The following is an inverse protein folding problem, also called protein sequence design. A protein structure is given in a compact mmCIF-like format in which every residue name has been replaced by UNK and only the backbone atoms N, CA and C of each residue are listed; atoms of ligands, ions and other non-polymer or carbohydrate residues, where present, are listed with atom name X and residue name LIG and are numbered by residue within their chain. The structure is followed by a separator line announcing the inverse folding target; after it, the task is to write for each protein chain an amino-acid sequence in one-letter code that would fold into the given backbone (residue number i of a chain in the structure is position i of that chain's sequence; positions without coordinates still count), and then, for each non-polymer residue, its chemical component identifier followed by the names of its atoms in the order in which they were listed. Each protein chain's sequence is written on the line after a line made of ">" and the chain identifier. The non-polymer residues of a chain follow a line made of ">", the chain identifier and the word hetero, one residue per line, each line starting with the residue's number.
data_IF_017361559510
#
_entry.id   IF_017361559510
#
_cell.length_a   1.000
_cell.length_b   1.000
_cell.length_c   1.000
_cell.angle_alpha   90.00
_cell.angle_beta   90.00
_cell.angle_gamma   90.00
#
_symmetry.space_group_name_H-M   'P 1'
#
loop_
_entity.id
_entity.type
_entity.pdbx_description
1 polymer ?
#
# COMPACT_ATOMS: atom_id res chain seq x y z
N UNK A 1 19.13 -17.32 3.45
CA UNK A 1 18.11 -18.07 3.46
C UNK A 1 18.84 -19.66 3.00
N UNK A 2 20.01 -19.24 2.06
CA UNK A 2 21.47 -19.81 2.09
C UNK A 2 22.05 -18.77 1.93
N UNK A 3 22.92 -18.40 2.74
CA UNK A 3 24.14 -17.37 3.00
C UNK A 3 23.40 -16.11 3.45
N UNK A 4 22.67 -15.81 4.25
CA UNK A 4 22.06 -14.04 4.84
C UNK A 4 21.41 -14.78 5.93
N UNK A 5 22.01 -13.66 6.66
CA UNK A 5 21.51 -13.86 8.03
C UNK A 5 20.51 -13.17 8.32
N UNK A 6 19.28 -13.42 9.11
CA UNK A 6 18.14 -13.22 9.64
C UNK A 6 17.52 -13.09 10.65
N UNK A 7 17.93 -11.89 11.50
CA UNK A 7 17.26 -11.52 12.79
C UNK A 7 15.54 -11.24 12.47
N UNK A 8 15.12 -11.73 13.91
CA UNK A 8 13.68 -11.15 14.46
C UNK A 8 13.80 -10.71 15.38
N UNK A 9 13.38 -9.47 14.83
CA UNK A 9 12.76 -9.05 16.34
C UNK A 9 11.86 -9.35 16.76
N UNK A 10 11.38 -9.54 17.95
CA UNK A 10 9.74 -9.77 18.56
C UNK A 10 9.41 -9.33 20.08
N UNK A 11 10.16 -8.57 20.62
CA UNK A 11 10.34 -7.13 21.41
C UNK A 11 9.81 -5.71 20.37
N UNK A 12 9.13 -4.85 20.72
CA UNK A 12 8.76 -3.73 20.26
C UNK A 12 9.64 -3.20 21.09
N UNK A 13 10.44 -2.96 22.19
CA UNK A 13 11.72 -2.65 22.98
C UNK A 13 12.41 -2.49 21.81
N UNK A 14 13.10 -3.72 21.48
CA UNK A 14 13.78 -3.98 20.64
C UNK A 14 13.83 -3.20 19.10
N UNK A 15 12.83 -3.01 18.86
CA UNK A 15 12.49 -2.86 17.65
C UNK A 15 11.86 -1.61 17.33
N UNK A 16 11.58 -0.96 18.21
CA UNK A 16 11.49 1.07 18.60
C UNK A 16 13.53 1.20 18.74
N UNK A 17 14.03 0.15 19.38
CA UNK A 17 15.29 0.86 20.13
C UNK A 17 16.46 0.93 18.69
N UNK A 18 16.44 -0.31 17.51
CA UNK A 18 16.78 -0.90 16.27
C UNK A 18 16.09 0.40 15.08
N UNK A 19 15.10 0.23 14.91
CA UNK A 19 14.28 1.12 13.67
C UNK A 19 13.54 2.38 13.69
N UNK A 20 13.48 2.97 15.21
CA UNK A 20 12.98 4.18 15.13
C UNK A 20 14.31 4.81 16.15
N UNK A 21 15.07 4.78 16.70
CA UNK A 21 15.96 5.20 17.41
C UNK A 21 17.69 5.29 16.69
N UNK A 22 17.81 4.17 16.04
CA UNK A 22 19.27 3.68 14.84
C UNK A 22 18.71 3.86 13.18
N UNK A 23 17.66 4.77 12.81
CA UNK A 23 17.21 4.71 10.97
C UNK A 23 18.37 4.88 10.43
N UNK A 24 19.50 5.72 11.04
CA UNK A 24 20.32 5.67 9.81
C UNK A 24 21.43 4.20 9.48
N UNK A 25 21.31 3.07 10.32
CA UNK A 25 21.38 1.85 10.12
C UNK A 25 20.43 1.30 9.73
N UNK A 26 19.19 1.07 10.50
CA UNK A 26 18.26 -0.23 9.67
C UNK A 26 17.65 0.42 8.90
N UNK A 27 17.25 1.73 8.21
CA UNK A 27 16.41 2.37 7.05
C UNK A 27 16.59 1.35 5.88
N UNK A 28 17.92 0.73 5.40
CA UNK A 28 18.39 0.13 4.16
C UNK A 28 17.06 -1.22 4.05
N UNK A 29 17.17 -2.01 2.55
CA UNK A 29 16.34 -2.73 2.27
C UNK A 29 17.39 -3.93 1.70
N UNK A 30 17.18 -5.12 2.03
CA UNK A 30 17.75 -6.56 1.64
C UNK A 30 17.24 -6.57 0.17
N UNK A 31 18.41 -7.14 -0.16
CA UNK A 31 18.27 -7.59 -1.83
C UNK A 31 17.92 -8.79 -1.72
N UNK A 32 16.56 -8.75 -2.47
CA UNK A 32 15.88 -10.07 -3.23
C UNK A 32 15.86 -9.76 -4.30
N UNK A 33 16.71 -10.99 -5.57
CA UNK A 33 17.11 -11.32 -6.86
C UNK A 33 15.56 -11.37 -7.38
N UNK A 34 14.71 -11.46 -6.97
CA UNK A 34 12.98 -11.14 -7.70
C UNK A 34 12.37 -9.92 -7.39
N UNK A 35 13.33 -8.90 -6.43
CA UNK A 35 12.74 -7.58 -6.43
C UNK A 35 13.99 -6.56 -7.93
N UNK A 36 15.00 -7.26 -8.19
CA UNK A 36 15.61 -6.76 -8.93
C UNK A 36 15.13 -6.75 -10.55
N UNK A 37 14.57 -8.02 -10.29
CA UNK A 37 14.16 -8.65 -11.82
C UNK A 37 12.31 -6.99 -12.23
N UNK A 38 12.35 -6.68 -10.92
CA UNK A 38 10.86 -5.98 -10.81
C UNK A 38 11.64 -4.81 -10.99
N UNK A 39 11.37 -3.80 -11.42
CA UNK A 39 12.25 -2.43 -11.67
C UNK A 39 11.50 -1.08 -10.74
N UNK A 40 11.87 -1.73 -9.60
CA UNK A 40 11.13 -1.14 -8.16
C UNK A 40 12.64 -0.81 -7.77
N UNK A 41 13.72 0.10 -7.89
CA UNK A 41 15.00 0.18 -7.47
C UNK A 41 14.67 1.11 -5.77
N UNK A 42 14.83 0.37 -4.76
CA UNK A 42 14.63 1.01 -3.84
C UNK A 42 16.09 2.56 -2.88
N UNK A 43 16.57 2.17 -4.07
CA UNK A 43 17.41 3.59 -3.49
C UNK A 43 17.36 4.62 -3.94
N UNK A 44 16.04 4.93 -4.07
CA UNK A 44 14.89 6.26 -4.79
C UNK A 44 14.09 6.56 -3.21
N UNK A 45 14.12 6.15 -2.18
CA UNK A 45 12.94 6.20 -1.57
C UNK A 45 13.18 7.45 -0.44
N UNK A 46 14.66 7.54 -0.63
CA UNK A 46 14.75 9.14 0.81
C UNK A 46 14.49 10.09 0.18
N UNK A 47 14.49 10.81 -1.10
CA UNK A 47 13.68 11.99 -1.68
C UNK A 47 12.59 11.78 -1.73
N UNK A 48 11.74 10.03 -2.31
CA UNK A 48 10.44 10.08 -2.74
C UNK A 48 9.42 10.14 -1.60
N UNK A 49 10.30 10.13 -0.36
CA UNK A 49 9.35 9.89 0.73
C UNK A 49 9.40 11.33 1.41
N UNK A 50 10.22 12.21 1.24
CA UNK A 50 10.05 13.57 1.74
C UNK A 50 9.48 14.19 1.21
N UNK A 51 9.25 14.08 -0.27
CA UNK A 51 7.79 14.70 -0.73
C UNK A 51 6.41 14.17 -0.68
N UNK A 52 6.59 12.72 -0.40
CA UNK A 52 4.92 12.35 -0.34
C UNK A 52 4.40 12.48 1.52
N UNK A 53 5.51 12.52 2.45
CA UNK A 53 5.19 12.81 3.99
C UNK A 53 5.07 14.20 3.70
N UNK A 54 5.25 15.38 2.82
CA UNK A 54 4.93 16.91 2.86
C UNK A 54 3.50 16.81 2.49
N UNK A 55 3.25 16.41 1.46
CA UNK A 55 1.98 16.27 1.13
C UNK A 55 0.96 15.39 1.88
N UNK A 56 1.33 14.28 2.28
CA UNK A 56 0.14 13.50 3.32
C UNK A 56 0.25 14.22 4.93
N UNK A 57 1.21 15.35 5.09
CA UNK A 57 0.92 16.06 6.20
C UNK A 57 -0.24 16.05 7.15
N UNK A 58 -0.74 15.44 8.60
CA UNK A 58 -2.09 15.92 8.80
C UNK A 58 -2.42 17.30 8.56
N UNK A 59 -2.18 18.06 8.64
CA UNK A 59 -2.44 19.40 8.30
C UNK A 59 -2.50 19.95 6.47
N UNK A 60 -2.27 19.15 5.89
CA UNK A 60 -2.56 19.41 4.45
C UNK A 60 -3.39 17.74 3.82
N UNK A 61 -3.25 16.93 4.72
CA UNK A 61 -4.46 15.74 4.24
C UNK A 61 -6.04 16.40 4.44
N UNK A 62 -5.98 17.64 4.85
CA UNK A 62 -7.67 17.62 4.81
C UNK A 62 -8.54 18.45 3.80
N UNK A 63 -7.34 18.64 2.62
CA UNK A 63 -7.70 18.69 1.37
C UNK A 63 -8.30 17.55 0.82
N UNK A 64 -8.37 16.77 1.12
CA UNK A 64 -8.80 15.43 0.88
C UNK A 64 -10.18 15.08 1.16
N UNK A 65 -10.05 15.67 2.27
CA UNK A 65 -11.56 15.22 3.45
C UNK A 65 -12.97 14.91 2.37
N UNK A 66 -13.31 16.31 1.75
CA UNK A 66 -14.12 15.96 0.70
C UNK A 66 -14.42 14.80 -0.34
N UNK A 67 -12.98 15.08 -0.75
CA UNK A 67 -13.33 13.76 -2.05
C UNK A 67 -13.08 12.42 -1.76
N UNK A 68 -13.17 11.75 -0.33
CA UNK A 68 -12.79 10.95 0.83
C UNK A 68 -14.76 10.80 0.82
N UNK A 69 -15.31 11.63 1.00
CA UNK A 69 -16.35 11.63 1.58
C UNK A 69 -17.48 11.59 0.02
N UNK A 70 -17.24 12.05 -0.77
CA UNK A 70 -17.79 11.52 -1.84
C UNK A 70 -17.85 10.21 -2.35
N UNK A 71 -16.44 9.61 -2.24
CA UNK A 71 -16.01 8.30 -2.20
C UNK A 71 -16.43 7.52 -1.73
N UNK A 72 -16.57 7.69 -0.58
CA UNK A 72 -17.36 6.79 0.79
C UNK A 72 -18.91 6.75 0.42
N UNK A 73 -19.56 7.81 -0.01
CA UNK A 73 -20.85 7.72 -0.30
C UNK A 73 -21.22 7.20 -1.57
N UNK A 74 -20.20 7.00 -2.84
CA UNK A 74 -20.20 6.13 -3.38
C UNK A 74 -20.29 4.36 -3.35
N UNK A 75 -19.20 4.25 -2.28
CA UNK A 75 -19.25 3.33 -2.23
C UNK A 75 -20.49 2.24 -0.69
N UNK A 76 -21.45 3.22 -0.63
CA UNK A 76 -22.21 3.20 0.38
C UNK A 76 -23.80 2.98 -0.49
N UNK A 77 -23.70 3.44 -1.04
CA UNK A 77 -24.54 3.21 -2.37
C UNK A 77 -24.36 2.01 -3.30
N UNK A 78 -23.03 1.58 -3.56
CA UNK A 78 -22.79 0.35 -4.05
C UNK A 78 -23.12 -0.96 -3.25
N UNK A 79 -22.77 -0.91 -1.95
CA UNK A 79 -23.37 -2.18 -0.84
C UNK A 79 -24.78 -1.98 -0.57
N UNK A 80 -25.59 -0.45 -0.60
CA UNK A 80 -27.15 -0.75 -0.63
C UNK A 80 -27.44 -1.33 -1.98
N UNK A 81 -26.88 -1.36 -3.06
CA UNK A 81 -27.63 -1.93 -4.19
C UNK A 81 -27.10 -2.96 -4.69
N UNK A 82 -26.02 -3.75 -4.41
CA UNK A 82 -25.26 -4.89 -4.80
C UNK A 82 -23.95 -5.21 -3.55
N UNK A 83 -24.72 -5.71 -2.65
CA UNK A 83 -24.09 -6.19 -1.43
C UNK A 83 -23.36 -7.48 -1.37
N UNK A 84 -23.89 -8.19 -2.47
CA UNK A 84 -23.06 -9.53 -2.68
C UNK A 84 -21.30 -9.64 -3.16
N UNK A 85 -21.38 -8.37 -3.80
CA UNK A 85 -20.40 -7.55 -4.59
C UNK A 85 -19.48 -6.99 -3.75
N UNK A 86 -20.00 -6.59 -2.07
CA UNK A 86 -19.07 -6.28 -1.29
C UNK A 86 -17.35 -5.71 -1.66
N UNK A 87 -16.61 -6.85 -1.49
CA UNK A 87 -15.02 -7.13 -2.12
C UNK A 87 -14.76 -5.78 -2.93
N UNK A 88 -15.80 -6.26 -3.89
CA UNK A 88 -14.86 -5.05 -5.00
C UNK A 88 -15.65 -3.82 -5.31
N UNK A 89 -16.37 -3.15 -4.44
CA UNK A 89 -17.14 -1.96 -4.11
C UNK A 89 -16.24 -1.55 -2.90
N UNK A 90 -15.64 -2.71 -1.60
CA UNK A 90 -14.10 -1.63 -1.03
C UNK A 90 -13.24 -1.62 -1.70
N UNK A 91 -12.57 -2.56 -2.81
CA UNK A 91 -11.48 -2.73 -3.77
C UNK A 91 -11.54 -1.20 -3.94
N UNK A 92 -12.49 -1.18 -5.49
CA UNK A 92 -12.80 0.06 -6.26
C UNK A 92 -12.69 1.22 -5.26
N UNK A 93 -13.53 1.22 -4.17
CA UNK A 93 -13.38 2.55 -3.25
C UNK A 93 -11.73 2.82 -2.93
N UNK A 94 -10.89 2.08 -2.56
CA UNK A 94 -9.60 2.24 -1.76
C UNK A 94 -8.70 2.70 -3.61
N UNK A 95 -8.97 2.21 -4.58
CA UNK A 95 -8.26 2.29 -5.75
C UNK A 95 -8.72 3.74 -6.05
N UNK A 96 -9.89 4.46 -5.74
CA UNK A 96 -10.39 5.02 -6.42
C UNK A 96 -9.65 6.88 -5.41
N UNK A 97 -10.03 6.57 -4.15
CA UNK A 97 -9.05 7.47 -3.73
C UNK A 97 -7.75 8.01 -4.23
N UNK A 98 -6.82 6.83 -4.39
CA UNK A 98 -5.72 6.85 -4.76
C UNK A 98 -5.31 7.31 -5.68
N UNK A 99 -6.14 6.95 -7.16
CA UNK A 99 -6.61 7.86 -8.38
C UNK A 99 -6.61 8.94 -8.42
N UNK A 100 -7.77 9.30 -7.30
CA UNK A 100 -8.37 10.69 -7.23
C UNK A 100 -6.81 11.63 -6.29
N UNK A 101 -6.86 10.91 -5.41
CA UNK A 101 -5.66 12.10 -5.07
C UNK A 101 -4.22 12.23 -5.77
N UNK A 102 -3.84 11.00 -6.30
CA UNK A 102 -2.16 10.80 -6.78
C UNK A 102 -2.58 11.83 -8.37
N UNK A 103 -3.22 11.32 -9.08
CA UNK A 103 -3.55 11.56 -10.75
C UNK A 103 -4.77 12.68 -11.01
N UNK A 104 -5.60 13.17 -10.20
CA UNK A 104 -6.74 13.96 -10.58
C UNK A 104 -7.55 12.66 -11.30
N UNK A 105 -7.63 11.57 -11.32
CA UNK A 105 -8.44 10.89 -11.88
C UNK A 105 -10.13 10.30 -11.01
N UNK A 106 -10.61 10.90 -11.76
CA UNK A 106 -12.16 10.86 -11.42
C UNK A 106 -12.98 9.08 -12.26
N UNK A 107 -12.56 8.39 -11.16
CA UNK A 107 -12.77 6.73 -11.63
C UNK A 107 -14.19 6.25 -11.72
N UNK A 108 -14.52 5.80 -12.52
CA UNK A 108 -16.17 5.50 -12.61
C UNK A 108 -16.23 4.21 -12.28
N UNK A 109 -17.78 3.69 -12.27
CA UNK A 109 -18.42 2.76 -11.68
C UNK A 109 -17.63 1.11 -13.01
N UNK A 110 -16.57 0.43 -12.65
CA UNK A 110 -15.80 -0.83 -13.52
C UNK A 110 -14.99 0.16 -14.57
N UNK A 111 -13.92 0.87 -13.63
CA UNK A 111 -13.39 1.64 -14.48
C UNK A 111 -11.87 0.58 -14.93
N UNK A 112 -11.51 0.78 -16.63
CA UNK A 112 -10.67 -0.20 -17.12
C UNK A 112 -9.34 0.19 -16.40
N UNK A 113 -8.68 1.05 -16.29
CA UNK A 113 -7.78 1.30 -15.13
C UNK A 113 -7.72 0.76 -13.65
N UNK A 114 -8.82 1.12 -13.04
CA UNK A 114 -9.00 0.08 -11.87
C UNK A 114 -8.90 -1.46 -12.07
N UNK A 115 -9.13 -2.09 -12.95
CA UNK A 115 -9.35 -3.09 -13.37
C UNK A 115 -7.85 -3.87 -13.63
N UNK A 116 -7.15 -3.01 -14.11
CA UNK A 116 -5.85 -3.08 -15.14
C UNK A 116 -5.00 -3.22 -13.51
N UNK A 117 -5.05 -1.88 -12.58
CA UNK A 117 -4.70 -2.46 -11.50
C UNK A 117 -4.17 -3.48 -10.52
N UNK A 118 -5.85 -3.80 -10.31
CA UNK A 118 -6.28 -5.42 -9.80
C UNK A 118 -5.68 -6.38 -10.48
N UNK A 119 -5.62 -6.92 -11.78
CA UNK A 119 -5.01 -7.62 -12.34
C UNK A 119 -3.20 -7.65 -12.25
N UNK A 120 -2.73 -6.36 -12.43
CA UNK A 120 -1.66 -6.25 -11.86
C UNK A 120 -1.04 -6.84 -10.94
N UNK A 121 -1.67 -5.91 -9.68
CA UNK A 121 -1.54 -6.31 -8.15
C UNK A 121 -1.35 -8.47 -7.71
N UNK A 122 -2.86 -8.50 -8.34
CA UNK A 122 -2.35 -10.07 -8.25
C UNK A 122 -1.54 -10.97 -8.62
N UNK A 123 -1.37 -10.85 -10.21
CA UNK A 123 0.31 -10.92 -10.48
C UNK A 123 1.36 -10.95 -9.79
N UNK A 124 1.00 -10.23 -9.13
CA UNK A 124 2.47 -9.06 -8.17
C UNK A 124 2.49 -9.98 -6.85
N UNK A 125 1.27 -9.84 -6.36
CA UNK A 125 1.48 -10.47 -4.71
C UNK A 125 1.79 -12.52 -5.41
N UNK A 126 1.07 -13.24 -6.36
CA UNK A 126 1.73 -14.05 -6.44
C UNK A 126 2.60 -14.76 -7.16
N UNK A 127 3.33 -13.76 -7.68
CA UNK A 127 4.97 -13.72 -8.01
C UNK A 127 6.13 -13.29 -6.84
N UNK A 128 5.84 -12.90 -5.85
CA UNK A 128 6.64 -12.29 -4.51
C UNK A 128 5.91 -13.43 -3.59
N UNK A 129 5.78 -14.24 -3.45
CA UNK A 129 6.09 -15.35 -2.47
C UNK A 129 7.05 -15.87 -2.04
N UNK A 130 7.49 -15.75 -0.43
CA UNK A 130 9.00 -15.92 -0.45
C UNK A 130 9.60 -17.13 -0.37
N UNK A 131 8.72 -18.38 -0.79
CA UNK A 131 9.69 -19.44 -1.38
C UNK A 131 10.27 -19.18 -2.79
N UNK A 132 9.24 -18.61 -3.47
CA UNK A 132 10.00 -18.68 -4.81
C UNK A 132 11.05 -17.34 -5.17
N UNK A 133 11.19 -16.22 -3.82
CA UNK A 133 12.35 -15.67 -3.71
C UNK A 133 13.21 -16.30 -2.99
N UNK A 134 12.86 -17.06 -1.94
CA UNK A 134 14.16 -17.45 -1.71
C UNK A 134 14.97 -18.97 -2.05
N UNK A 135 14.23 -19.50 -3.41
CA UNK A 135 14.88 -20.21 -4.45
C UNK A 135 15.52 -19.80 -5.44
N UNK A 136 15.22 -18.36 -5.69
CA UNK A 136 15.59 -17.66 -6.95
C UNK A 136 17.54 -17.10 -5.92
N UNK A 137 17.20 -16.61 -4.56
CA UNK A 137 18.33 -16.16 -3.77
C UNK A 137 19.05 -17.13 -3.63
N UNK A 138 18.75 -18.37 -3.50
CA UNK A 138 19.61 -19.56 -2.89
C UNK A 138 20.07 -19.92 -4.28
N UNK A 139 19.59 -19.71 -5.54
CA UNK A 139 20.28 -20.31 -6.76
C UNK A 139 20.35 -19.50 -7.48
N UNK A 140 21.35 -18.57 -7.44
CA UNK A 140 21.62 -17.23 -8.23
C UNK A 140 21.75 -17.58 -9.88
N UNK A 141 22.41 -18.80 -10.53
CA UNK A 141 22.74 -19.00 -11.48
C UNK A 141 20.72 -19.19 -12.64
N UNK A 142 19.53 -19.40 -11.73
CA UNK A 142 18.09 -19.56 -12.07
C UNK A 142 18.33 -18.29 -12.76
N UNK A 143 18.87 -17.11 -11.94
CA UNK A 143 18.74 -15.78 -12.87
C UNK A 143 19.62 -15.34 -14.15
N UNK A 144 20.20 -16.39 -14.67
CA UNK A 144 21.18 -16.39 -15.99
C UNK A 144 20.47 -17.69 -16.85
N UNK A 145 19.56 -18.14 -16.69
CA UNK A 145 18.90 -19.09 -17.46
C UNK A 145 18.02 -18.33 -18.85
N UNK A 146 18.02 -18.47 -20.14
CA UNK A 146 17.16 -17.78 -20.77
C UNK A 146 15.77 -17.95 -20.91
N UNK A 147 15.00 -17.00 -20.99
CA UNK A 147 13.60 -17.49 -20.43
C UNK A 147 12.56 -18.67 -21.82
N UNK A 148 13.74 -18.81 -22.69
CA UNK A 148 12.99 -19.90 -23.66
C UNK A 148 13.19 -21.35 -22.47
N UNK A 149 14.02 -21.69 -21.74
CA UNK A 149 14.84 -22.60 -21.53
C UNK A 149 13.59 -23.34 -20.28
N UNK A 150 13.21 -24.69 -20.82
CA UNK A 150 11.97 -25.54 -19.78
C UNK A 150 12.69 -25.34 -18.07
N UNK A 151 11.45 -24.72 -17.25
CA UNK A 151 11.67 -24.65 -16.24
C UNK A 151 11.95 -22.97 -15.45
N UNK A 152 12.35 -22.60 -17.06
CA UNK A 152 12.47 -20.74 -17.04
C UNK A 152 11.08 -20.43 -16.53
N UNK A 153 10.04 -20.66 -16.40
CA UNK A 153 8.64 -19.65 -16.47
C UNK A 153 8.44 -18.50 -15.94
N UNK A 154 9.30 -18.80 -14.56
CA UNK A 154 9.68 -17.55 -13.51
C UNK A 154 10.18 -15.98 -14.18
N UNK A 155 11.22 -16.44 -15.21
CA UNK A 155 11.04 -15.37 -15.77
C UNK A 155 10.51 -14.93 -17.41
N UNK A 156 9.91 -15.44 -17.66
CA UNK A 156 8.58 -15.23 -18.49
C UNK A 156 8.35 -14.52 -17.61
N UNK A 157 7.20 -15.05 -16.69
CA UNK A 157 6.16 -14.14 -15.62
C UNK A 157 7.20 -12.72 -15.30
N UNK A 158 8.10 -13.33 -14.72
CA UNK A 158 8.92 -11.74 -14.98
C UNK A 158 8.87 -9.96 -15.58
N UNK A 159 8.94 -10.83 -16.86
CA UNK A 159 9.49 -10.04 -18.30
C UNK A 159 7.68 -9.74 -18.30
N UNK A 160 6.55 -10.57 -18.26
CA UNK A 160 5.04 -9.66 -18.45
C UNK A 160 4.86 -9.05 -16.79
N UNK A 161 5.15 -9.93 -15.81
CA UNK A 161 5.00 -8.31 -15.06
C UNK A 161 5.71 -7.16 -15.27
N UNK A 162 6.85 -6.98 -15.85
CA UNK A 162 7.60 -5.59 -15.56
C UNK A 162 6.56 -4.87 -16.83
N UNK A 163 6.35 -5.68 -18.05
CA UNK A 163 5.10 -4.90 -18.79
C UNK A 163 4.22 -4.37 -18.23
N UNK A 164 3.32 -5.25 -16.85
CA UNK A 164 2.20 -4.66 -16.51
C UNK A 164 2.29 -3.56 -15.26
N UNK A 165 3.56 -3.63 -14.39
CA UNK A 165 3.85 -2.48 -13.62
C UNK A 165 3.98 -1.35 -14.20
N UNK A 166 4.97 -1.32 -15.38
CA UNK A 166 5.24 -0.32 -16.10
C UNK A 166 3.45 0.70 -16.68
N UNK A 167 2.60 -0.60 -17.27
CA UNK A 167 1.62 0.31 -18.25
C UNK A 167 0.25 1.00 -16.20
N UNK A 168 0.70 -0.13 -15.05
CA UNK A 168 0.35 0.57 -13.80
C UNK A 168 0.39 1.71 -13.71
N UNK A 169 2.19 2.70 -13.60
CA UNK A 169 2.34 3.44 -13.60
C UNK A 169 1.83 4.40 -14.92
N UNK A 170 2.66 4.40 -16.28
CA UNK A 170 2.77 5.37 -17.02
C UNK A 170 0.96 5.29 -17.72
N UNK A 171 0.02 4.47 -17.71
CA UNK A 171 -1.62 4.43 -18.23
C UNK A 171 -2.12 5.54 -17.28
N UNK A 172 -2.07 5.78 -15.89
CA UNK A 172 -2.53 7.09 -15.13
C UNK A 172 -2.03 8.29 -14.81
N UNK A 173 -0.56 8.04 -15.32
CA UNK A 173 0.57 9.23 -15.56
C UNK A 173 0.24 10.07 -16.67
N UNK A 174 -0.13 9.27 -17.89
CA UNK A 174 0.10 9.34 -19.23
C UNK A 174 -1.54 10.67 -19.18
N UNK A 175 -2.69 10.44 -18.30
CA UNK A 175 -4.07 10.38 -18.10
C UNK A 175 -3.60 11.98 -17.38
N UNK A 176 -2.99 11.74 -16.61
CA UNK A 176 -2.75 13.54 -15.86
C UNK A 176 -1.89 14.12 -16.70
N UNK A 177 -1.07 13.83 -17.35
CA UNK A 177 -0.22 14.47 -17.94
C UNK A 177 -0.97 15.53 -19.53
N UNK A 178 -2.45 14.65 -19.99
CA UNK A 178 -2.75 15.00 -20.93
C UNK A 178 -3.74 15.72 -20.63
N UNK A 179 -4.88 15.81 -19.01
CA UNK A 179 -5.01 16.37 -18.44
C UNK A 179 -4.86 18.01 -18.15
N UNK A 180 -3.74 18.40 -17.89
CA UNK A 180 -2.53 19.00 -17.72
C UNK A 180 -2.27 20.16 -18.76
N UNK A 181 -1.85 19.32 -19.74
CA UNK A 181 -1.93 19.96 -21.31
C UNK A 181 -3.53 20.75 -21.59
N UNK A 182 -4.64 20.29 -21.40
CA UNK A 182 -5.52 20.58 -21.44
C UNK A 182 -6.10 21.44 -21.12
N UNK A 183 -6.00 21.74 -19.49
CA UNK A 183 -6.41 22.73 -18.91
C UNK A 183 -5.37 23.11 -17.54
N UNK A 184 -4.42 24.29 -18.07
CA UNK A 184 -3.67 25.09 -17.19
C UNK A 184 -3.67 25.41 -16.02
N UNK A 185 -4.72 25.66 -15.68
CA UNK A 185 -5.54 25.64 -14.34
C UNK A 185 -5.49 24.26 -13.32
N UNK A 186 -5.45 23.12 -13.99
CA UNK A 186 -5.73 22.13 -13.51
C UNK A 186 -4.33 22.10 -12.29
N UNK A 187 -4.71 22.27 -11.08
CA UNK A 187 -3.22 21.90 -10.18
C UNK A 187 -3.82 20.52 -9.49
N UNK A 188 -2.13 19.98 -9.86
CA UNK A 188 -2.12 18.60 -9.27
C UNK A 188 -1.88 19.40 -8.12
N UNK A 189 -2.60 18.42 -6.84
CA UNK A 189 -2.44 18.81 -5.15
C UNK A 189 -0.86 18.31 -5.30
N UNK A 190 -0.38 17.36 -6.06
CA UNK A 190 1.00 17.53 -5.82
C UNK A 190 1.76 18.17 -6.44
N UNK A 191 2.94 18.93 -6.00
CA UNK A 191 4.50 19.44 -6.45
C UNK A 191 5.29 18.12 -6.83
N UNK A 192 5.30 17.78 -7.87
CA UNK A 192 5.95 16.60 -8.27
C UNK A 192 7.03 17.19 -9.61
N UNK A 193 8.49 17.41 -9.24
CA UNK A 193 9.36 17.74 -10.66
C UNK A 193 9.15 16.12 -11.84
N UNK A 194 8.59 16.73 -12.88
CA UNK A 194 8.61 15.84 -13.80
C UNK A 194 9.34 14.74 -14.41
N UNK A 195 10.56 15.04 -13.78
CA UNK A 195 11.80 14.33 -14.11
C UNK A 195 12.26 12.84 -13.28
N UNK A 196 12.10 13.32 -12.02
CA UNK A 196 12.84 12.46 -10.54
C UNK A 196 12.32 11.21 -10.38
N UNK A 197 10.90 10.83 -10.68
CA UNK A 197 9.76 10.20 -9.52
C UNK A 197 9.20 9.18 -10.31
N UNK A 198 8.99 8.59 -11.84
CA UNK A 198 8.21 7.97 -12.62
C UNK A 198 7.37 7.20 -12.09
N UNK A 199 8.51 6.25 -11.47
CA UNK A 199 8.30 4.20 -11.20
C UNK A 199 8.06 4.26 -9.98
N UNK A 200 8.73 4.51 -8.74
CA UNK A 200 8.83 4.33 -7.72
C UNK A 200 7.81 4.77 -7.07
N UNK A 201 7.08 6.19 -7.23
CA UNK A 201 6.54 6.60 -6.37
C UNK A 201 4.72 6.03 -6.60
N UNK A 202 3.97 6.40 -7.94
CA UNK A 202 3.11 5.41 -8.39
C UNK A 202 2.71 4.28 -8.10
N UNK A 203 3.90 3.39 -8.14
CA UNK A 203 3.75 1.82 -7.60
C UNK A 203 3.58 2.03 -6.07
N UNK A 204 4.45 2.94 -5.07
CA UNK A 204 3.93 2.98 -3.90
C UNK A 204 2.80 2.90 -3.44
N UNK A 205 1.92 4.25 -4.07
CA UNK A 205 0.61 4.78 -4.28
C UNK A 205 -0.44 3.65 -4.39
N UNK A 206 -0.02 2.47 -5.50
CA UNK A 206 -0.81 1.43 -5.75
C UNK A 206 -1.09 0.57 -4.38
N UNK A 207 0.19 0.05 -3.89
CA UNK A 207 0.62 -0.74 -2.82
C UNK A 207 -0.64 0.26 -1.49
N UNK A 208 -0.82 1.24 -1.22
CA UNK A 208 -1.31 1.84 -0.57
C UNK A 208 -3.03 1.70 -0.91
N UNK A 209 -3.31 1.81 -1.67
CA UNK A 209 -4.96 1.52 -2.08
C UNK A 209 -5.24 -0.23 -1.89
N UNK A 210 -3.91 -1.44 -2.05
CA UNK A 210 -4.17 -2.27 -1.31
C UNK A 210 -4.24 -2.54 0.19
N UNK A 211 -3.48 -1.81 0.69
CA UNK A 211 -3.95 -2.12 2.14
C UNK A 211 -4.89 -1.58 2.82
N UNK A 212 -5.71 0.11 2.39
CA UNK A 212 -6.84 0.16 2.36
C UNK A 212 -7.87 -0.49 2.70
N UNK A 213 -8.13 -1.40 1.39
CA UNK A 213 -9.01 -2.38 0.90
C UNK A 213 -8.75 -3.61 1.70
N UNK A 214 -7.87 -4.25 2.00
CA UNK A 214 -7.45 -5.50 3.11
C UNK A 214 -7.77 -5.44 4.45
N UNK A 215 -7.86 -3.55 4.96
CA UNK A 215 -8.30 -3.46 6.18
C UNK A 215 -9.42 -3.11 6.51
N UNK A 216 -10.94 -2.69 5.26
CA UNK A 216 -12.09 -2.74 5.24
C UNK A 216 -12.87 -4.32 5.54
N UNK A 217 -11.98 -5.36 4.30
CA UNK A 217 -12.45 -6.43 4.63
C UNK A 217 -12.17 -6.95 6.30
N UNK A 218 -10.56 -6.89 6.69
CA UNK A 218 -10.20 -7.19 8.01
C UNK A 218 -11.61 -6.77 8.87
N UNK A 219 -11.76 -5.44 9.16
CA UNK A 219 -12.86 -4.80 9.74
C UNK A 219 -14.46 -5.46 9.37
N UNK A 220 -14.71 -5.52 8.29
CA UNK A 220 -15.70 -6.17 7.91
C UNK A 220 -16.15 -7.68 8.65
N UNK A 221 -15.37 -8.58 8.57
CA UNK A 221 -14.83 -10.02 8.76
C UNK A 221 -15.34 -9.63 10.78
N UNK A 222 -14.05 -8.73 11.19
CA UNK A 222 -14.46 -8.54 13.07
C UNK A 222 -15.24 -7.96 13.37
N UNK A 223 -16.61 -7.23 12.68
CA UNK A 223 -17.60 -7.09 12.84
C UNK A 223 -18.54 -8.03 12.62
N UNK A 224 -18.35 -8.61 11.68
CA UNK A 224 -19.36 -10.24 11.52
C UNK A 224 -19.13 -11.27 12.91
N UNK A 225 -17.72 -11.34 13.08
CA UNK A 225 -17.33 -12.24 14.34
C UNK A 225 -17.73 -11.39 15.85
N UNK A 226 -18.14 -10.07 16.19
CA UNK A 226 -17.90 -9.57 16.93
C UNK A 226 -19.48 -8.58 17.07
N UNK A 227 -21.03 -9.24 16.68
CA UNK A 227 -21.44 -8.62 16.44
C UNK A 227 -22.37 -7.81 17.39
N UNK A 228 -22.28 -7.97 18.54
CA UNK A 228 -22.05 -7.02 19.74
C UNK A 228 -21.46 -5.63 19.97
N UNK A 229 -19.84 -5.78 19.31
CA UNK A 229 -18.88 -4.78 19.30
C UNK A 229 -19.81 -3.62 17.82
N UNK A 230 -20.54 -4.35 17.26
CA UNK A 230 -21.02 -3.91 16.07
C UNK A 230 -22.11 -3.02 16.16
N UNK A 231 -22.99 -3.34 17.08
CA UNK A 231 -24.19 -3.29 17.77
C UNK A 231 -23.62 -1.83 18.43
N UNK A 232 -22.57 -1.87 19.12
CA UNK A 232 -22.32 -0.62 19.91
C UNK A 232 -22.13 0.48 19.31
N UNK A 233 -21.01 0.11 18.33
CA UNK A 233 -20.66 0.97 17.05
C UNK A 233 -21.83 2.09 16.46
N UNK A 234 -22.18 1.04 16.67
CA UNK A 234 -24.16 1.81 15.60
C UNK A 234 -24.31 2.71 16.69
N UNK A 235 -24.57 2.03 17.63
CA UNK A 235 -25.95 3.16 18.79
C UNK A 235 -24.59 4.29 19.11
N UNK A 236 -23.12 4.10 19.32
CA UNK A 236 -22.36 5.43 19.77
C UNK A 236 -22.40 6.29 18.05
N UNK A 237 -22.69 5.56 17.00
CA UNK A 237 -23.02 6.78 15.75
C UNK A 237 -23.85 7.36 15.87
N UNK A 238 -25.18 6.88 16.36
CA UNK A 238 -26.54 7.00 16.44
C UNK A 238 -27.05 8.18 17.26
N UNK A 239 -25.43 8.08 18.53
CA UNK A 239 -25.56 8.82 19.09
C UNK A 239 -24.93 10.28 18.88
N UNK A 240 -24.37 10.26 18.18
CA UNK A 240 -23.26 11.54 18.15
C UNK A 240 -23.65 12.18 16.44
N UNK A 241 -23.88 11.45 15.70
CA UNK A 241 -24.52 12.35 14.43
C UNK A 241 -26.45 12.40 14.64
N UNK A 242 -27.19 10.95 14.59
CA UNK A 242 -28.71 10.95 14.81
C UNK A 242 -28.62 10.48 13.77
N UNK A 243 -30.11 10.35 13.10
CA UNK A 243 -31.05 9.90 11.57
C UNK A 243 -30.50 10.89 10.65
N UNK A 244 -30.71 12.42 10.61
CA UNK A 244 -30.45 13.10 9.79
C UNK A 244 -29.81 13.18 8.91
N UNK A 245 -28.48 12.69 8.95
CA UNK A 245 -27.52 12.87 7.98
C UNK A 245 -26.67 11.88 8.14
N UNK A 246 -25.59 11.69 7.51
CA UNK A 246 -24.23 10.73 7.45
C UNK A 246 -23.15 11.17 8.74
N UNK A 247 -22.05 10.23 8.84
CA UNK A 247 -21.25 10.82 9.64
C UNK A 247 -20.21 11.77 8.66
N UNK A 248 -19.33 12.68 9.36
CA UNK A 248 -18.29 12.86 8.77
C UNK A 248 -17.05 13.36 9.64
N UNK A 249 -15.77 13.70 9.18
CA UNK A 249 -14.74 14.62 9.56
C UNK A 249 -14.67 15.01 10.81
N UNK A 250 -15.76 16.00 10.96
CA UNK A 250 -16.04 16.96 11.95
C UNK A 250 -16.46 16.07 13.37
N UNK A 251 -17.17 14.84 13.09
CA UNK A 251 -17.64 14.13 14.44
C UNK A 251 -16.51 13.40 14.82
N UNK A 252 -15.44 13.03 14.25
CA UNK A 252 -14.54 12.33 14.38
C UNK A 252 -14.01 12.40 15.76
N UNK A 253 -14.00 13.46 16.37
CA UNK A 253 -13.57 13.56 17.67
C UNK A 253 -14.55 13.56 19.23
N UNK A 254 -15.77 13.06 18.51
CA UNK A 254 -17.06 12.47 19.34
C UNK A 254 -17.10 10.91 19.23
N UNK A 255 -16.27 10.24 18.32
CA UNK A 255 -16.12 9.10 18.23
C UNK A 255 -15.02 8.26 18.93
N UNK A 256 -14.70 8.26 19.82
CA UNK A 256 -13.42 7.39 20.59
C UNK A 256 -13.38 6.32 20.51
N UNK A 257 -14.98 5.50 20.36
CA UNK A 257 -15.05 3.83 20.37
C UNK A 257 -14.87 3.21 19.08
N UNK A 258 -15.24 4.42 18.10
CA UNK A 258 -15.14 3.58 16.80
C UNK A 258 -13.62 3.86 16.00
N UNK A 259 -12.68 5.32 16.21
CA UNK A 259 -11.79 5.06 16.39
C UNK A 259 -10.34 3.54 17.30
N UNK A 260 -11.44 3.35 18.38
CA UNK A 260 -10.73 2.13 19.05
C UNK A 260 -11.27 0.43 18.31
N UNK A 261 -12.41 0.78 18.02
CA UNK A 261 -12.80 -0.39 17.01
C UNK A 261 -11.58 -0.66 15.37
N UNK A 262 -11.83 0.38 15.39
CA UNK A 262 -10.64 0.41 14.17
C UNK A 262 -9.23 0.28 14.43
N UNK A 263 -8.64 0.70 15.07
CA UNK A 263 -7.38 0.40 15.66
C UNK A 263 -7.46 -1.12 16.46
N UNK A 264 -8.74 -2.01 17.12
CA UNK A 264 -8.47 -3.21 16.94
C UNK A 264 -8.64 -3.55 15.85
N UNK A 265 -9.40 -3.93 14.98
CA UNK A 265 -9.51 -4.54 13.87
C UNK A 265 -7.75 -4.37 13.01
N UNK A 266 -6.99 -3.10 12.86
CA UNK A 266 -5.40 -3.63 12.39
C UNK A 266 -4.88 -3.94 13.43
N UNK A 267 -4.97 -3.85 14.77
CA UNK A 267 -3.80 -4.76 15.97
C UNK A 267 -4.55 -6.53 15.43
N UNK A 268 -5.78 -6.88 14.99
CA UNK A 268 -6.20 -8.47 15.33
C UNK A 268 -5.55 -9.24 14.53
N UNK A 269 -6.02 -8.50 12.71
CA UNK A 269 -5.20 -8.90 11.91
C UNK A 269 -4.55 -8.11 11.03
N UNK A 270 -2.83 -7.62 11.52
CA UNK A 270 -2.14 -6.64 10.70
C UNK A 270 -2.07 -7.24 9.03
N UNK A 271 -2.20 -6.33 8.39
CA UNK A 271 -1.62 -6.77 6.76
C UNK A 271 -0.45 -6.87 6.55
N UNK A 272 0.25 -6.65 7.48
CA UNK A 272 1.71 -6.66 6.99
C UNK A 272 2.05 -7.28 8.60
N UNK A 273 2.07 -8.81 8.48
CA UNK A 273 2.28 -9.27 10.16
C UNK A 273 4.12 -9.02 10.24
N UNK A 274 4.46 -9.35 9.42
CA UNK A 274 6.45 -9.62 9.43
C UNK A 274 6.78 -8.18 9.13
N UNK A 275 5.71 -6.82 8.99
CA UNK A 275 6.74 -5.48 8.24
C UNK A 275 7.22 -5.61 6.88
N UNK A 276 7.89 -5.15 6.38
CA UNK A 276 9.04 -4.56 5.68
C UNK A 276 10.42 -5.37 5.81
N UNK A 277 11.04 -6.30 5.73
CA UNK A 277 12.65 -6.51 5.24
C UNK A 277 13.50 -5.38 6.01
N UNK A 278 13.99 -5.33 6.78
CA UNK A 278 15.43 -4.02 6.80
C UNK A 278 16.46 -4.60 6.63
N UNK A 279 17.66 -4.45 6.09
CA UNK A 279 19.13 -4.76 6.34
C UNK A 279 19.83 -3.65 7.06
N UNK A 280 20.91 -4.46 7.80
CA UNK A 280 22.02 -2.69 8.74
C UNK A 280 22.79 -2.85 7.72
N UNK A 281 22.97 -1.03 7.59
CA UNK A 281 24.14 -0.41 6.44
C UNK A 281 25.50 -0.79 6.64
N UNK A 282 25.84 -1.06 8.18
CA UNK A 282 27.18 -1.23 8.70
C UNK A 282 27.20 -2.08 9.91
N UNK A 283 27.64 -2.79 10.55
CA UNK A 283 27.71 -3.91 11.66
C UNK A 283 27.33 -3.14 12.96
N UNK A 284 26.78 -3.37 13.78
CA UNK A 284 26.30 -3.09 15.13
C UNK A 284 26.10 -4.02 15.99
N UNK A 285 26.46 -3.49 17.53
CA UNK A 285 25.87 -4.38 18.69
C UNK A 285 25.22 -4.01 19.38
N UNK A 286 24.08 -4.79 19.66
CA UNK A 286 22.85 -4.28 20.81
C UNK A 286 22.81 -5.28 22.00
N UNK A 287 22.70 -5.15 23.18
CA UNK A 287 22.52 -5.76 24.38
C UNK A 287 23.43 -6.52 24.26
N UNK A 288 25.04 -6.58 23.55
CA UNK A 288 25.94 -7.45 23.87
C UNK A 288 26.08 -8.80 22.06
N UNK A 289 24.82 -8.29 21.48
CA UNK A 289 24.12 -9.25 20.25
C UNK A 289 25.39 -8.67 19.01
N UNK A 290 26.12 -9.35 18.47
CA UNK A 290 26.52 -8.52 16.84
C UNK A 290 25.31 -8.78 16.41
N UNK A 291 25.14 -8.01 15.49
CA UNK A 291 24.39 -7.58 13.98
C UNK A 291 25.49 -7.26 12.74
N UNK A 292 25.64 -8.37 11.89
CA UNK A 292 26.33 -8.02 11.05
C UNK A 292 25.43 -6.92 9.89
N UNK A 293 26.50 -6.12 9.56
CA UNK A 293 25.87 -5.54 8.15
C UNK A 293 25.47 -7.06 7.15
N UNK A 294 24.42 -5.90 6.43
CA UNK A 294 22.98 -6.60 5.46
C UNK A 294 23.97 -6.70 4.07
N UNK A 295 23.96 -7.68 3.01
CA UNK A 295 23.71 -7.60 1.59
C UNK A 295 22.77 -6.95 1.01
#
# INVERSE_FOLDING_TARGET
>A
ILNQDVIILNSEEVARALLEKRPSNYSDRPRFATMELQVIRFRALRLTHTAALQAFRPEAAVIYRPMQLCKVHQLLVGLLYNPTKYELHLETHSASIVMSAVYDYDTKPSDPLISMIRGAMDKILHAETPDKAAIIDSYFFLTLIPAWFPGASFKCHALELKSVLKDMVEKPFKYALDRIAFSPLGCLPFPWSLKDSRDFKATHFNYLALQTHAVLLVFIQAMVLNPEVQKRAQAKIDRVVGSDRLPDFGDRVSMSYIEAVLRKAMRFYPIVPLGAPHAAVDDDVYEGYFIPKGE
#
